data_IF_452285191974
#
_entry.id   IF_452285191974
#
_cell.length_a   1.000
_cell.length_b   1.000
_cell.length_c   1.000
_cell.angle_alpha   90.00
_cell.angle_beta   90.00
_cell.angle_gamma   90.00
#
_symmetry.space_group_name_H-M   'P 1'
#
loop_
_entity.id
_entity.type
_entity.pdbx_description
1 polymer ?
#
# COMPACT_ATOMS: atom_id res chain seq x y z
N UNK A 1 -26.25 2.55 0.06
CA UNK A 1 -25.38 1.83 -1.36
C UNK A 1 -24.11 2.50 -1.46
N UNK A 2 -23.90 3.98 -1.00
CA UNK A 2 -22.63 4.33 -1.01
C UNK A 2 -21.39 4.57 0.00
N UNK A 3 -22.06 4.37 0.88
CA UNK A 3 -21.68 4.03 2.44
C UNK A 3 -20.69 3.09 2.14
N UNK A 4 -20.83 1.77 1.47
CA UNK A 4 -20.19 1.06 0.92
C UNK A 4 -18.89 0.88 -0.21
N UNK A 5 -18.87 1.81 -0.74
CA UNK A 5 -18.34 2.17 -2.19
C UNK A 5 -16.96 3.30 -1.28
N UNK A 6 -16.89 4.00 -0.15
CA UNK A 6 -15.67 4.29 0.09
C UNK A 6 -15.43 3.78 0.59
N UNK A 7 -15.64 2.68 1.58
CA UNK A 7 -15.01 1.62 2.74
C UNK A 7 -13.87 0.83 1.90
N UNK A 8 -14.29 0.22 1.05
CA UNK A 8 -13.44 -0.54 0.64
C UNK A 8 -11.95 -0.13 -0.47
N UNK A 9 -12.09 1.02 -0.65
CA UNK A 9 -10.40 1.60 -0.86
C UNK A 9 -9.95 1.92 0.55
N UNK A 10 -10.65 2.46 1.16
CA UNK A 10 -9.98 2.77 2.72
C UNK A 10 -8.97 1.46 3.21
N UNK A 11 -10.03 0.37 3.24
CA UNK A 11 -9.25 -1.42 3.44
C UNK A 11 -8.42 -1.39 2.41
N UNK A 12 -8.13 -1.56 1.24
CA UNK A 12 -7.34 -1.58 0.09
C UNK A 12 -6.24 -0.87 0.85
N UNK A 13 -6.26 0.38 1.27
CA UNK A 13 -5.07 1.32 1.08
C UNK A 13 -4.77 0.73 2.80
N UNK A 14 -5.39 0.57 3.98
CA UNK A 14 -4.77 0.18 5.26
C UNK A 14 -4.26 -1.15 4.80
N UNK A 15 -4.61 -2.23 3.66
CA UNK A 15 -3.74 -3.78 3.55
C UNK A 15 -2.70 -3.11 3.05
N UNK A 16 -2.23 -2.30 2.18
CA UNK A 16 -1.01 -1.77 1.32
C UNK A 16 -0.44 -1.67 1.91
N UNK A 17 -0.74 -0.30 3.07
CA UNK A 17 -0.21 0.16 4.22
C UNK A 17 0.82 -0.76 5.33
N UNK A 18 -0.36 -1.57 5.64
CA UNK A 18 0.41 -2.90 6.45
C UNK A 18 1.12 -4.06 5.28
N UNK A 19 1.08 -4.22 4.23
CA UNK A 19 1.68 -5.27 3.27
C UNK A 19 3.38 -4.44 3.69
N UNK A 20 3.50 -3.12 3.31
CA UNK A 20 4.62 -2.76 3.12
C UNK A 20 5.70 -2.34 3.71
N UNK A 21 5.27 -3.30 5.09
CA UNK A 21 6.32 -3.11 6.42
C UNK A 21 6.80 -4.79 6.47
N UNK A 22 5.88 -5.72 5.67
CA UNK A 22 7.02 -7.14 5.92
C UNK A 22 8.37 -6.83 4.75
N UNK A 23 7.25 -6.25 3.40
CA UNK A 23 8.21 -6.53 2.31
C UNK A 23 9.28 -5.70 2.28
N UNK A 24 9.61 -4.75 3.33
CA UNK A 24 10.80 -4.03 3.84
C UNK A 24 11.19 -4.80 4.69
N UNK A 25 10.99 -5.46 6.02
CA UNK A 25 11.98 -6.28 6.30
C UNK A 25 12.62 -7.65 5.44
N UNK A 26 11.80 -8.20 4.77
CA UNK A 26 11.81 -9.42 4.34
C UNK A 26 12.74 -9.25 2.85
N UNK A 27 13.10 -7.83 2.72
CA UNK A 27 14.30 -7.42 1.39
C UNK A 27 15.91 -7.57 1.94
N UNK A 28 15.65 -7.81 3.35
CA UNK A 28 17.14 -8.04 4.07
C UNK A 28 17.35 -9.40 3.81
N UNK A 29 16.51 -10.19 4.04
CA UNK A 29 16.52 -11.70 4.33
C UNK A 29 15.66 -12.53 3.22
N UNK A 30 15.78 -11.72 1.68
CA UNK A 30 15.52 -12.78 0.68
C UNK A 30 17.35 -12.90 -0.39
N UNK A 31 17.28 -13.00 -1.55
CA UNK A 31 18.71 -13.29 -1.82
C UNK A 31 19.01 -11.58 -2.82
N UNK A 32 19.94 -11.63 -2.70
CA UNK A 32 20.40 -9.93 -3.07
C UNK A 32 20.18 -9.86 -4.50
N UNK A 33 19.70 -10.48 -5.62
CA UNK A 33 19.22 -10.40 -6.68
C UNK A 33 17.69 -10.18 -6.70
N UNK A 34 17.12 -10.55 -5.45
CA UNK A 34 15.81 -10.16 -5.44
C UNK A 34 15.54 -8.91 -4.52
N UNK A 35 16.20 -8.89 -3.48
CA UNK A 35 16.35 -7.40 -2.29
C UNK A 35 15.98 -6.17 -2.77
N UNK A 36 16.37 -5.70 -3.62
CA UNK A 36 16.39 -4.47 -4.29
C UNK A 36 14.83 -4.56 -4.85
N UNK A 37 14.60 -4.97 -5.68
CA UNK A 37 13.14 -5.37 -6.19
C UNK A 37 12.04 -5.23 -5.34
N UNK A 38 12.17 -6.12 -4.29
CA UNK A 38 11.25 -6.24 -3.03
C UNK A 38 11.11 -5.05 -2.06
N UNK A 39 12.38 -4.32 -1.93
CA UNK A 39 12.59 -3.06 -1.34
C UNK A 39 11.85 -2.03 -1.68
N UNK A 40 11.88 -1.99 -3.35
CA UNK A 40 10.79 -1.03 -3.96
C UNK A 40 9.80 -1.11 -4.32
N UNK A 41 9.23 -2.28 -4.52
CA UNK A 41 7.77 -3.18 -3.99
C UNK A 41 7.35 -2.72 -2.69
N UNK A 42 7.87 -2.39 -1.53
CA UNK A 42 7.44 -1.56 -0.41
C UNK A 42 7.23 -0.23 -0.45
N UNK A 43 8.42 0.20 -1.22
CA UNK A 43 8.11 1.53 -1.46
C UNK A 43 6.92 2.04 -2.36
N UNK A 44 6.76 1.31 -3.34
CA UNK A 44 5.33 1.33 -4.40
C UNK A 44 4.22 0.83 -3.14
N UNK A 45 4.16 0.27 -2.39
CA UNK A 45 2.67 -0.30 -1.61
C UNK A 45 2.84 0.92 -0.79
N UNK A 46 3.56 1.73 -0.17
CA UNK A 46 3.66 2.70 1.06
C UNK A 46 2.57 3.51 0.07
N UNK A 47 3.68 4.32 -1.15
CA UNK A 47 3.12 5.30 -1.49
C UNK A 47 2.01 4.76 -2.09
N UNK A 48 1.41 4.02 -2.81
CA UNK A 48 0.34 3.95 -3.04
C UNK A 48 -1.27 3.75 -2.27
N UNK A 49 -0.74 3.86 -0.97
CA UNK A 49 -1.55 3.32 0.19
C UNK A 49 -2.12 4.87 0.79
N UNK A 50 -1.05 5.82 0.50
CA UNK A 50 -1.28 7.51 0.53
C UNK A 50 -1.72 7.78 -0.24
N UNK A 51 -1.55 7.38 -1.76
CA UNK A 51 -2.39 8.10 -2.99
C UNK A 51 -3.99 7.56 -2.50
N UNK A 52 -4.35 6.24 -3.18
CA UNK A 52 -5.95 5.74 -2.45
C UNK A 52 -6.40 7.18 -1.64
N UNK A 53 -6.02 7.25 -0.06
CA UNK A 53 -7.24 8.80 0.35
C UNK A 53 -7.50 9.59 -0.36
N UNK A 54 -6.16 10.15 -0.97
CA UNK A 54 -6.17 11.38 -1.32
C UNK A 54 -6.90 11.78 -2.46
N UNK A 55 -7.19 10.53 -3.41
CA UNK A 55 -7.67 10.52 -4.47
C UNK A 55 -9.27 9.89 -4.69
N UNK A 56 -9.21 9.14 -3.75
CA UNK A 56 -10.53 8.74 -3.62
C UNK A 56 -11.61 8.76 -2.40
N UNK A 57 -10.82 9.04 -1.24
CA UNK A 57 -11.74 9.72 -0.35
C UNK A 57 -11.35 11.00 0.38
N UNK A 58 -10.68 11.94 -0.64
CA UNK A 58 -10.77 13.12 0.03
C UNK A 58 -11.94 13.95 -0.73
N UNK A 59 -12.73 13.38 -1.80
CA UNK A 59 -13.53 14.21 -2.55
C UNK A 59 -14.64 14.17 -1.61
N UNK A 60 -15.60 15.61 -1.31
CA UNK A 60 -16.64 15.79 -0.40
C UNK A 60 -17.70 15.93 -2.10
N UNK A 61 -17.90 15.20 -2.56
CA UNK A 61 -19.50 15.01 -2.90
C UNK A 61 -20.64 14.56 -1.88
#
# INVERSE_FOLDING_TARGET
>A
MEITMKKLPAIAAIALFLASFPMFAYSFAVPEAVAPYLFFAGILAVTGSLMIPVTFLGRRD
#
